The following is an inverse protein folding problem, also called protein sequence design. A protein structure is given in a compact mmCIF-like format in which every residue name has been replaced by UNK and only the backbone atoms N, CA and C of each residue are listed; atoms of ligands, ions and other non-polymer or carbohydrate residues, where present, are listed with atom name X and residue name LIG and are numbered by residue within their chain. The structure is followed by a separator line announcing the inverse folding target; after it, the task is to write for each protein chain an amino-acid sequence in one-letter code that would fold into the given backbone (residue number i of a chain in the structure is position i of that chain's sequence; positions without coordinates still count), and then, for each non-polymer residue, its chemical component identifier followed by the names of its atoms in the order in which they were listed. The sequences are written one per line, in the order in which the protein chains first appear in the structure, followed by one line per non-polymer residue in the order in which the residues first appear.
data_IF_778424033702
#
_entry.id   IF_778424033702
#
_cell.length_a   1.000
_cell.length_b   1.000
_cell.length_c   1.000
_cell.angle_alpha   90.00
_cell.angle_beta   90.00
_cell.angle_gamma   90.00
#
_symmetry.space_group_name_H-M   'P 1'
#
loop_
_entity.id
_entity.type
_entity.pdbx_description
1 polymer ?
#
# COMPACT_ATOMS: atom_id res chain seq x y z
N UNK A 1 -2.14 -32.32 3.36
CA UNK A 1 -2.15 -30.94 4.43
C UNK A 1 -1.80 -30.06 3.61
N UNK A 2 -3.09 -28.52 3.37
CA UNK A 2 -2.32 -27.48 2.83
C UNK A 2 -1.68 -26.62 3.21
N UNK A 3 -1.39 -27.36 4.66
CA UNK A 3 -0.60 -26.65 5.70
C UNK A 3 0.79 -27.44 6.33
N UNK A 4 2.36 -27.14 5.98
CA UNK A 4 3.18 -27.73 5.96
C UNK A 4 3.65 -28.27 8.02
N UNK A 5 3.88 -29.37 8.21
CA UNK A 5 4.12 -30.35 8.91
C UNK A 5 5.63 -30.18 9.41
N UNK A 6 6.57 -29.59 8.54
CA UNK A 6 7.80 -29.31 9.20
C UNK A 6 8.49 -28.01 9.21
N UNK A 7 9.62 -27.58 9.34
CA UNK A 7 10.62 -26.39 9.34
C UNK A 7 9.68 -25.24 8.36
N UNK A 8 8.85 -24.90 7.89
CA UNK A 8 8.22 -23.85 7.50
C UNK A 8 8.93 -22.49 7.84
N UNK A 9 9.52 -21.29 7.55
CA UNK A 9 10.20 -20.41 7.62
C UNK A 9 8.25 -19.57 7.95
N UNK A 10 8.44 -18.71 9.41
CA UNK A 10 7.30 -17.82 9.85
C UNK A 10 6.77 -16.73 8.64
N UNK A 11 5.56 -16.58 8.92
CA UNK A 11 5.51 -15.03 8.67
C UNK A 11 6.50 -13.96 9.11
N UNK A 12 6.69 -13.97 10.40
CA UNK A 12 7.86 -12.87 10.77
C UNK A 12 9.24 -13.10 9.92
N UNK A 13 9.73 -14.62 9.92
CA UNK A 13 10.69 -14.18 8.98
C UNK A 13 10.71 -14.36 7.57
N UNK A 14 9.39 -14.06 6.93
CA UNK A 14 8.89 -13.88 5.43
C UNK A 14 9.19 -12.10 6.06
N UNK A 15 8.88 -11.48 6.31
CA UNK A 15 8.96 -10.01 6.36
C UNK A 15 10.44 -9.61 6.66
N UNK A 16 11.35 -10.22 7.10
CA UNK A 16 12.79 -10.01 7.55
C UNK A 16 13.18 -9.87 6.26
N UNK A 17 12.48 -10.92 5.06
CA UNK A 17 13.61 -10.54 3.54
C UNK A 17 13.09 -9.52 3.25
N UNK A 18 12.41 -8.53 3.45
CA UNK A 18 12.29 -7.32 2.65
C UNK A 18 12.94 -6.68 3.11
N UNK A 19 14.11 -6.34 3.98
CA UNK A 19 15.42 -5.57 4.86
C UNK A 19 16.14 -5.93 3.56
N UNK A 20 16.35 -7.14 2.54
CA UNK A 20 17.64 -7.17 1.83
C UNK A 20 17.03 -6.25 0.70
N UNK A 21 15.96 -5.97 0.30
CA UNK A 21 15.41 -5.02 -0.66
C UNK A 21 14.78 -3.78 -0.14
N UNK A 22 14.96 -3.19 0.90
CA UNK A 22 14.98 -2.23 1.40
C UNK A 22 15.78 -0.60 1.81
N UNK A 23 15.07 -0.09 1.08
CA UNK A 23 15.92 1.29 1.42
C UNK A 23 15.17 2.34 2.57
N UNK A 24 16.39 2.48 3.36
CA UNK A 24 15.73 3.45 4.62
C UNK A 24 15.75 4.25 4.05
N UNK A 25 14.41 5.50 3.90
CA UNK A 25 14.87 6.83 3.40
C UNK A 25 15.16 7.87 4.69
N UNK A 26 14.18 7.14 6.01
CA UNK A 26 14.10 8.55 7.21
C UNK A 26 14.15 7.30 8.06
N UNK A 27 14.45 8.06 9.30
CA UNK A 27 14.58 7.12 10.69
C UNK A 27 13.75 7.64 11.82
N UNK A 28 12.93 9.08 11.58
CA UNK A 28 12.03 9.91 12.52
C UNK A 28 11.51 10.87 11.81
N UNK A 29 9.93 10.86 11.33
CA UNK A 29 9.48 9.57 11.29
C UNK A 29 10.12 8.63 10.13
N UNK A 30 9.82 7.05 10.79
CA UNK A 30 10.27 6.23 9.68
C UNK A 30 9.86 5.84 8.30
N UNK A 31 10.50 6.01 7.35
CA UNK A 31 9.99 5.77 6.03
C UNK A 31 11.13 5.04 5.44
N UNK A 32 10.36 3.68 4.96
CA UNK A 32 10.80 2.99 4.21
C UNK A 32 10.42 2.73 2.55
N UNK A 33 11.26 2.28 1.83
CA UNK A 33 11.06 2.23 0.50
C UNK A 33 11.61 0.73 0.10
N UNK A 34 10.64 -0.23 -0.66
CA UNK A 34 10.94 -1.10 -1.35
C UNK A 34 11.10 -1.37 -2.23
N UNK A 35 12.21 -1.11 -2.56
CA UNK A 35 12.89 -1.26 -4.15
C UNK A 35 12.66 -2.41 -4.60
N UNK A 36 12.08 -2.13 -6.54
CA UNK A 36 11.55 -2.66 -7.33
C UNK A 36 12.51 -3.35 -8.30
N UNK A 37 12.65 -4.47 -8.51
CA UNK A 37 13.77 -4.45 -9.81
C UNK A 37 12.92 -5.86 -10.75
N UNK A 38 13.53 -5.61 -12.35
CA UNK A 38 12.47 -6.23 -13.34
C UNK A 38 11.35 -5.67 -13.69
N UNK A 39 10.25 -5.65 -14.47
CA UNK A 39 9.29 -5.95 -14.85
C UNK A 39 9.27 -4.13 -15.64
N UNK A 40 8.30 -3.41 -15.09
CA UNK A 40 7.84 -1.91 -15.58
C UNK A 40 8.89 -1.23 -14.08
N UNK A 41 9.07 -1.95 -12.95
CA UNK A 41 10.29 -0.72 -12.51
C UNK A 41 11.46 -0.45 -13.00
N UNK A 42 12.44 -1.47 -13.56
CA UNK A 42 12.93 -1.59 -14.41
C UNK A 42 14.26 -1.69 -13.23
N UNK A 43 15.66 -1.20 -13.32
CA UNK A 43 16.52 -2.05 -12.78
C UNK A 43 17.48 -1.60 -11.18
N UNK A 44 16.08 -1.80 -10.46
CA UNK A 44 16.53 -1.65 -8.90
C UNK A 44 16.92 -0.25 -8.57
N UNK A 45 16.03 0.75 -8.91
CA UNK A 45 16.20 2.23 -8.62
C UNK A 45 15.43 2.64 -8.24
N UNK A 46 14.27 2.18 -8.33
CA UNK A 46 12.81 2.54 -8.57
C UNK A 46 11.32 2.00 -7.29
N UNK A 47 10.78 2.68 -6.79
CA UNK A 47 10.25 1.83 -6.20
C UNK A 47 8.52 1.53 -6.71
N UNK A 48 7.84 1.10 -7.29
CA UNK A 48 6.87 1.15 -7.82
C UNK A 48 5.00 0.71 -6.42
N UNK A 49 3.95 1.62 -6.46
CA UNK A 49 2.93 1.37 -5.86
C UNK A 49 2.98 0.10 -5.38
N UNK A 50 2.92 -1.16 -6.32
CA UNK A 50 2.72 -2.51 -6.18
C UNK A 50 3.38 -2.87 -5.05
N UNK A 51 4.95 -3.08 -5.29
CA UNK A 51 5.76 -3.58 -4.13
C UNK A 51 5.84 -2.79 -2.78
N UNK A 52 5.16 -1.47 -2.95
CA UNK A 52 5.45 -0.35 -1.38
C UNK A 52 4.00 -1.12 -0.75
N UNK A 53 3.07 -1.47 -1.68
CA UNK A 53 1.49 -1.94 -1.34
C UNK A 53 1.84 -3.37 -1.02
N UNK A 54 2.49 -3.99 -1.50
CA UNK A 54 2.89 -5.99 -1.01
C UNK A 54 3.50 -5.59 0.49
N UNK A 55 4.81 -4.62 0.51
CA UNK A 55 5.16 -4.68 1.77
C UNK A 55 4.31 -4.17 2.84
N UNK A 56 3.60 -3.29 3.07
CA UNK A 56 1.89 -3.20 3.61
C UNK A 56 0.99 -4.41 3.90
N UNK A 57 0.82 -4.69 2.67
CA UNK A 57 0.07 -5.81 2.71
C UNK A 57 0.63 -7.05 3.44
N UNK A 58 1.93 -7.68 3.73
CA UNK A 58 2.74 -8.44 4.18
C UNK A 58 2.68 -8.24 5.72
N UNK A 59 3.22 -6.73 5.81
CA UNK A 59 3.59 -6.57 7.35
C UNK A 59 2.58 -6.48 8.32
N UNK A 60 1.14 -6.38 7.83
CA UNK A 60 -0.44 -6.05 8.03
C UNK A 60 -0.81 -7.04 8.40
N UNK A 61 -1.14 -8.23 7.44
CA UNK A 61 -1.16 -9.67 7.61
C UNK A 61 -0.05 -10.15 8.71
N UNK A 62 0.95 -9.64 8.98
CA UNK A 62 1.81 -10.96 9.72
C UNK A 62 2.00 -10.57 11.32
N UNK A 63 1.36 -8.99 11.18
CA UNK A 63 0.80 -8.33 12.76
C UNK A 63 -0.59 -8.68 12.58
N UNK A 64 -1.64 -9.13 12.27
CA UNK A 64 -2.70 -9.57 12.72
C UNK A 64 -2.82 -11.22 12.87
N UNK A 65 -1.56 -12.36 12.52
CA UNK A 65 -1.12 -13.26 13.10
C UNK A 65 -0.85 -13.16 13.93
N UNK A 66 -0.72 -12.40 14.79
CA UNK A 66 0.29 -12.17 16.10
C UNK A 66 -0.56 -12.33 17.30
N UNK A 67 -0.22 -13.04 18.56
CA UNK A 67 -0.91 -12.56 19.58
C UNK A 67 -0.04 -11.29 20.47
N UNK A 68 -1.01 -10.49 21.09
CA UNK A 68 -0.85 -9.22 22.13
C UNK A 68 0.74 -9.42 22.55
N UNK A 69 0.79 -11.05 22.92
CA UNK A 69 2.16 -11.69 23.99
C UNK A 69 3.20 -11.99 22.89
N UNK A 70 3.17 -12.08 21.39
CA UNK A 70 4.60 -12.09 20.63
C UNK A 70 5.42 -11.52 20.86
N UNK A 71 6.75 -11.96 21.14
CA UNK A 71 7.62 -11.26 21.23
C UNK A 71 8.20 -10.03 20.23
N UNK A 72 7.91 -10.44 18.65
CA UNK A 72 7.97 -10.09 17.52
C UNK A 72 6.95 -9.11 17.08
N UNK A 73 6.15 -8.96 17.73
CA UNK A 73 4.78 -7.80 17.72
C UNK A 73 5.21 -6.23 17.69
N UNK A 74 5.92 -5.91 18.98
CA UNK A 74 6.69 -4.86 18.73
C UNK A 74 7.62 -4.40 17.09
N UNK A 75 8.88 -5.15 16.67
CA UNK A 75 9.14 -5.37 15.84
C UNK A 75 8.58 -4.92 14.20
N UNK A 76 7.42 -5.73 14.59
CA UNK A 76 6.43 -5.94 13.15
C UNK A 76 5.87 -4.85 13.01
N UNK A 77 5.08 -4.40 13.96
CA UNK A 77 4.26 -2.75 13.87
C UNK A 77 5.28 -1.67 14.02
N UNK A 78 6.68 -1.94 14.35
CA UNK A 78 7.30 -0.60 13.50
C UNK A 78 8.12 -0.87 11.96
N UNK A 79 8.38 -2.08 12.03
CA UNK A 79 8.42 -2.25 10.15
C UNK A 79 6.99 -1.75 9.20
N UNK A 80 5.53 -2.53 10.19
CA UNK A 80 4.29 -1.98 9.18
C UNK A 80 4.55 -0.56 9.10
N UNK A 81 4.68 0.08 10.29
CA UNK A 81 4.88 1.96 10.17
C UNK A 81 5.68 2.76 9.03
N UNK A 82 6.94 1.86 9.25
CA UNK A 82 8.04 2.43 8.87
C UNK A 82 7.54 2.10 6.65
N UNK A 83 7.23 1.15 6.65
CA UNK A 83 6.49 0.62 5.30
C UNK A 83 5.24 1.48 4.57
N UNK A 84 4.56 2.29 5.97
CA UNK A 84 2.91 3.11 5.27
C UNK A 84 3.73 4.26 5.46
N UNK A 85 5.13 4.76 6.46
CA UNK A 85 5.70 6.42 5.98
C UNK A 85 5.81 6.46 4.62
N UNK A 86 6.57 5.29 3.71
CA UNK A 86 6.80 5.18 2.44
C UNK A 86 5.51 5.19 1.82
N UNK A 87 4.44 4.63 1.87
CA UNK A 87 2.82 5.07 1.08
C UNK A 87 3.33 6.15 1.23
N UNK A 88 2.60 6.62 2.68
CA UNK A 88 2.26 8.30 2.65
C UNK A 88 3.32 8.87 2.18
N UNK A 89 4.49 9.00 1.90
CA UNK A 89 5.59 9.77 0.98
C UNK A 89 5.50 9.77 -0.08
N UNK A 90 4.98 8.53 -0.93
CA UNK A 90 4.67 8.51 -2.53
C UNK A 90 3.45 9.24 -2.69
N UNK A 91 2.27 9.46 -1.41
CA UNK A 91 1.45 9.97 -1.75
C UNK A 91 1.17 11.68 -1.73
N UNK A 92 2.15 12.12 -0.85
CA UNK A 92 2.66 13.82 -0.48
C UNK A 92 3.21 13.86 -1.72
N UNK A 93 3.98 13.46 -2.88
CA UNK A 93 5.16 13.63 -3.47
C UNK A 93 3.97 13.65 -4.66
N UNK A 94 3.02 12.93 -5.02
CA UNK A 94 2.29 12.54 -6.15
C UNK A 94 1.47 14.39 -6.01
N UNK A 95 1.78 14.76 -5.00
CA UNK A 95 0.74 16.28 -4.78
C UNK A 95 1.45 17.30 -4.81
N UNK A 96 1.27 18.43 -5.42
CA UNK A 96 0.37 19.07 -5.89
C UNK A 96 -0.63 18.43 -7.22
N UNK A 97 -0.11 17.88 -7.52
CA UNK A 97 -0.36 17.31 -9.05
C UNK A 97 -1.76 16.46 -8.82
N UNK A 98 -1.64 16.16 -7.97
CA UNK A 98 -2.79 14.56 -7.67
C UNK A 98 -2.83 14.20 -8.69
N UNK A 99 -2.33 13.27 -10.22
CA UNK A 99 -1.98 12.71 -10.96
C UNK A 99 -3.83 12.02 -11.70
N UNK A 100 -4.78 12.57 -11.95
CA UNK A 100 -6.36 12.17 -12.27
C UNK A 100 -7.15 11.91 -11.08
N UNK A 101 -6.36 12.22 -10.10
CA UNK A 101 -7.22 12.31 -8.87
C UNK A 101 -7.61 13.60 -8.32
N UNK A 102 -9.12 13.78 -8.99
CA UNK A 102 -9.64 15.12 -8.78
C UNK A 102 -9.89 15.80 -7.43
N UNK A 103 -9.98 14.66 -6.38
CA UNK A 103 -10.38 15.08 -4.90
C UNK A 103 -9.16 14.55 -4.13
N UNK A 104 -8.25 15.69 -3.19
CA UNK A 104 -7.49 15.39 -2.29
C UNK A 104 -8.43 14.64 -0.83
N UNK A 105 -8.11 13.36 -0.65
CA UNK A 105 -9.00 13.29 0.67
C UNK A 105 -7.94 13.11 2.15
N UNK A 106 -6.47 12.94 1.59
CA UNK A 106 -5.66 12.20 2.83
C UNK A 106 -5.38 13.82 3.61
N UNK A 107 -4.69 13.52 4.80
CA UNK A 107 -4.02 14.70 5.58
C UNK A 107 -5.09 16.03 5.23
N UNK A 108 -5.90 15.57 5.83
CA UNK A 108 -7.25 16.98 5.75
C UNK A 108 -7.64 17.44 4.23
N UNK A 109 -7.29 16.67 3.52
CA UNK A 109 -7.97 16.95 2.38
C UNK A 109 -6.97 17.64 1.43
N UNK A 110 -5.38 17.43 2.22
CA UNK A 110 -4.42 18.62 1.49
C UNK A 110 -3.84 17.42 0.30
N UNK A 111 -3.55 15.92 0.55
CA UNK A 111 -3.11 14.94 -0.15
C UNK A 111 -3.78 14.09 -1.15
N UNK A 112 -3.04 13.38 -2.03
CA UNK A 112 -3.81 12.64 -3.00
C UNK A 112 -3.54 11.26 -1.78
N UNK A 113 -4.88 10.44 -1.73
CA UNK A 113 -4.42 9.40 -0.96
C UNK A 113 -4.35 8.15 -1.18
N UNK A 114 -3.74 8.37 -3.00
CA UNK A 114 -3.05 6.65 -3.38
C UNK A 114 -1.95 7.95 -4.91
N UNK A 115 -1.14 7.04 -4.16
CA UNK A 115 0.70 7.56 -5.37
C UNK A 115 0.42 7.36 -6.75
N UNK A 116 1.30 8.41 -7.12
CA UNK A 116 1.74 7.87 -8.52
C UNK A 116 2.65 7.01 -8.49
N UNK A 117 2.29 5.80 -9.53
CA UNK A 117 2.66 4.15 -9.33
C UNK A 117 4.19 3.79 -9.53
N UNK A 118 4.75 4.89 -10.09
CA UNK A 118 6.58 4.83 -9.53
C UNK A 118 7.40 6.04 -9.10
N UNK A 119 7.78 5.94 -8.48
CA UNK A 119 9.18 7.49 -7.32
C UNK A 119 10.43 6.24 -7.63
N UNK A 120 11.08 6.99 -7.69
CA UNK A 120 12.76 6.55 -7.39
C UNK A 120 13.07 5.97 -5.92
N UNK A 121 13.76 5.42 -5.56
CA UNK A 121 13.77 4.99 -4.20
C UNK A 121 14.07 5.31 -2.82
N UNK A 122 14.59 7.08 -3.00
CA UNK A 122 14.56 8.03 -1.97
C UNK A 122 13.30 9.07 -1.89
N UNK A 123 12.17 8.54 -2.84
CA UNK A 123 11.07 9.34 -2.78
C UNK A 123 11.60 10.86 -3.00
N UNK A 124 12.08 11.33 -4.05
CA UNK A 124 12.30 12.45 -4.22
C UNK A 124 12.08 13.01 -5.59
N UNK A 125 11.61 11.79 -6.53
CA UNK A 125 11.11 11.89 -8.19
C UNK A 125 9.84 11.17 -7.79
N UNK A 126 8.56 11.85 -8.58
CA UNK A 126 7.62 10.62 -9.38
C UNK A 126 7.83 11.17 -10.65
N UNK A 127 8.49 9.04 -10.88
CA UNK A 127 8.82 8.98 -12.63
C UNK A 127 7.60 8.30 -12.66
N UNK A 128 6.66 7.97 -12.96
CA UNK A 128 5.53 7.72 -13.08
C UNK A 128 4.50 8.42 -12.10
N UNK A 129 3.58 9.06 -13.22
CA UNK A 129 2.94 9.49 -12.76
C UNK A 129 1.09 8.79 -13.07
N UNK A 130 0.01 8.78 -11.93
CA UNK A 130 -0.82 7.97 -11.88
C UNK A 130 -1.05 7.16 -10.96
N UNK A 131 -2.12 6.81 -10.23
CA UNK A 131 -1.80 5.36 -9.38
C UNK A 131 -2.52 4.24 -10.26
N UNK A 132 -1.87 3.02 -9.34
CA UNK A 132 -2.08 1.84 -9.57
C UNK A 132 -3.07 0.75 -9.21
N UNK A 133 -4.03 0.28 -9.53
CA UNK A 133 -5.08 -0.13 -8.37
C UNK A 133 -4.92 -1.70 -7.98
N UNK A 134 -3.74 -2.47 -8.29
CA UNK A 134 -2.82 -3.44 -7.91
C UNK A 134 -1.95 -2.70 -6.30
N UNK A 135 -1.37 -2.05 -7.09
CA UNK A 135 -0.87 -1.33 -5.81
C UNK A 135 -1.42 -1.11 -4.64
N UNK A 136 -2.77 0.05 -4.68
CA UNK A 136 -3.19 0.56 -3.96
C UNK A 136 -4.30 -0.39 -3.39
N UNK A 137 -4.68 -1.53 -3.83
CA UNK A 137 -5.84 -2.33 -2.93
C UNK A 137 -4.98 -2.88 -1.87
N UNK A 138 -3.56 -3.71 -2.21
CA UNK A 138 -3.02 -4.48 -1.19
C UNK A 138 -2.49 -3.68 0.01
N UNK A 139 -2.08 -2.06 -0.77
CA UNK A 139 -1.67 -1.12 0.66
C UNK A 139 -3.26 -1.05 1.92
N UNK A 140 -3.74 -0.62 1.05
CA UNK A 140 -5.39 -0.24 1.86
C UNK A 140 -5.66 -1.55 2.58
N UNK A 141 -5.55 -2.70 1.97
CA UNK A 141 -5.79 -3.87 2.88
C UNK A 141 -4.60 -4.42 3.98
N UNK A 142 -3.97 -4.29 3.65
CA UNK A 142 -2.53 -3.91 4.98
C UNK A 142 -2.74 -3.08 5.84
N UNK A 143 -3.43 -1.77 5.92
CA UNK A 143 -3.65 -1.02 6.25
C UNK A 143 -4.97 -1.20 7.35
N UNK A 144 -5.78 -1.85 6.83
CA UNK A 144 -6.84 -2.58 7.69
C UNK A 144 -6.33 -3.60 8.03
N UNK A 145 -5.48 -4.72 7.95
CA UNK A 145 -5.25 -5.77 8.51
C UNK A 145 -4.18 -5.55 9.89
N UNK A 146 -3.17 -4.27 9.86
CA UNK A 146 -2.88 -3.92 11.02
C UNK A 146 -3.74 -3.12 11.70
N UNK A 147 -4.78 -2.53 11.19
CA UNK A 147 -5.38 -1.58 12.39
C UNK A 147 -6.28 -2.86 13.35
N UNK A 148 -6.64 -3.49 12.55
CA UNK A 148 -7.76 -5.21 13.22
C UNK A 148 -7.08 -5.43 14.09
N UNK A 149 -5.49 -5.80 14.02
CA UNK A 149 -4.81 -6.53 14.21
C UNK A 149 -4.38 -5.65 16.57
N UNK A 150 -4.66 -4.56 16.16
CA UNK A 150 -4.27 -3.93 17.20
C UNK A 150 -5.73 -3.26 18.32
N UNK A 151 -6.72 -3.09 17.40
CA UNK A 151 -8.20 -2.44 17.65
C UNK A 151 -8.56 -2.86 19.07
N UNK A 152 -8.48 -3.97 19.77
CA UNK A 152 -8.70 -4.23 20.59
C UNK A 152 -7.42 -4.46 21.90
N UNK A 153 -6.36 -3.56 21.48
CA UNK A 153 -5.32 -3.67 22.34
C UNK A 153 -5.59 -2.52 23.37
N UNK A 154 -4.98 -2.67 24.91
CA UNK A 154 -5.54 -1.80 25.96
C UNK A 154 -4.76 -0.35 25.60
N UNK A 155 -3.35 -0.01 25.28
CA UNK A 155 -2.90 0.85 24.23
C UNK A 155 -3.10 0.79 23.13
N UNK A 156 -3.37 1.25 22.13
CA UNK A 156 -2.87 1.20 20.68
C UNK A 156 -1.86 2.18 20.25
N UNK A 157 -1.19 1.63 19.34
CA UNK A 157 -0.05 2.28 18.73
C UNK A 157 -0.38 3.63 18.19
N UNK A 158 0.81 4.53 18.64
CA UNK A 158 0.68 6.28 18.30
C UNK A 158 0.33 6.05 17.23
N UNK A 159 0.91 5.30 15.59
CA UNK A 159 -0.01 5.57 14.50
C UNK A 159 -1.51 5.22 14.33
N UNK A 160 -2.28 4.76 15.11
CA UNK A 160 -3.34 3.91 14.99
C UNK A 160 -4.47 4.95 14.06
N UNK A 161 -4.38 5.96 14.89
CA UNK A 161 -5.89 7.05 14.38
C UNK A 161 -5.37 7.35 12.91
N UNK A 162 -4.06 8.02 13.08
CA UNK A 162 -3.45 7.92 11.64
C UNK A 162 -3.68 7.41 10.24
N UNK A 163 -3.24 5.84 10.37
CA UNK A 163 -3.24 4.65 9.73
C UNK A 163 -4.77 4.58 9.22
N UNK A 164 -5.77 4.45 10.55
CA UNK A 164 -7.46 4.33 10.37
C UNK A 164 -7.94 5.55 9.27
N UNK A 165 -7.48 6.43 9.68
CA UNK A 165 -7.64 8.29 8.59
C UNK A 165 -7.89 7.50 7.32
N UNK A 166 -6.05 7.18 7.21
CA UNK A 166 -5.72 7.01 5.36
C UNK A 166 -6.70 5.79 5.02
N UNK A 167 -6.64 4.62 5.61
CA UNK A 167 -7.40 3.64 5.09
C UNK A 167 -8.46 3.70 4.64
N UNK A 168 -9.37 4.53 5.02
CA UNK A 168 -10.85 5.18 5.22
C UNK A 168 -10.95 5.69 3.88
N UNK A 169 -10.03 6.90 3.88
CA UNK A 169 -10.00 7.96 2.86
C UNK A 169 -9.26 7.10 1.63
N UNK A 170 -7.96 6.90 1.49
CA UNK A 170 -7.52 5.68 0.50
C UNK A 170 -8.97 4.69 -0.09
N UNK A 171 -9.47 3.83 0.64
CA UNK A 171 -10.26 3.20 0.46
C UNK A 171 -12.01 4.35 -0.92
N UNK A 172 -12.30 5.40 -0.07
CA UNK A 172 -12.77 6.39 -0.79
C UNK A 172 -12.24 6.83 -2.03
N UNK A 173 -10.99 6.89 -1.97
CA UNK A 173 -10.35 6.88 -3.18
C UNK A 173 -10.27 6.53 -4.41
N UNK A 174 -10.17 4.60 -3.74
CA UNK A 174 -10.21 3.91 -4.58
C UNK A 174 -10.79 3.84 -5.52
N UNK A 175 -12.35 3.58 -4.64
CA UNK A 175 -13.44 4.05 -5.48
C UNK A 175 -13.81 4.76 -6.18
N UNK A 176 -13.39 6.42 -6.22
CA UNK A 176 -13.59 7.07 -6.84
C UNK A 176 -12.58 7.62 -8.16
N UNK A 177 -11.50 7.11 -8.28
CA UNK A 177 -10.38 7.40 -8.85
C UNK A 177 -10.02 5.91 -9.49
N UNK A 178 -9.91 4.73 -9.54
CA UNK A 178 -9.17 3.35 -9.91
C UNK A 178 -10.64 3.01 -10.26
N UNK A 179 -12.08 3.29 -9.54
CA UNK A 179 -13.24 2.59 -10.92
C UNK A 179 -14.35 3.98 -11.41
N UNK A 180 -14.69 2.76 -12.63
CA UNK A 180 -15.73 3.81 -13.23
C UNK A 180 -16.94 3.64 -13.40
N UNK A 181 -18.07 3.71 -13.67
CA UNK A 181 -19.27 3.10 -13.45
C UNK A 181 -19.47 2.90 -14.93
N UNK A 182 -19.90 1.41 -15.12
CA UNK A 182 -20.48 1.04 -16.77
C UNK A 182 -21.18 1.85 -17.14
N UNK A 183 -21.68 1.97 -18.73
CA UNK A 183 -22.62 2.92 -19.54
C UNK A 183 -23.89 2.73 -18.66
N UNK A 184 -24.71 1.15 -18.17
CA UNK A 184 -25.90 1.07 -17.74
C UNK A 184 -25.84 1.82 -16.60
N UNK A 185 -24.94 2.12 -15.69
CA UNK A 185 -24.73 2.45 -14.28
C UNK A 185 -24.78 1.40 -13.27
N UNK A 186 -24.85 0.30 -13.85
CA UNK A 186 -25.52 -0.95 -12.57
C UNK A 186 -24.26 -1.68 -12.30
N UNK A 187 -23.07 -1.37 -12.84
CA UNK A 187 -21.40 -2.15 -12.19
C UNK A 187 -20.08 -0.90 -11.84
N UNK A 188 -19.52 -1.30 -10.94
CA UNK A 188 -18.48 -0.08 -10.90
C UNK A 188 -17.23 -1.20 -11.68
N UNK A 189 -16.38 -0.80 -12.71
CA UNK A 189 -15.49 -1.92 -12.98
C UNK A 189 -14.17 -1.01 -12.60
N UNK A 190 -13.21 -1.93 -11.85
CA UNK A 190 -11.80 -1.33 -12.23
C UNK A 190 -11.35 -1.27 -13.18
N UNK A 191 -10.21 -0.11 -12.98
CA UNK A 191 -9.10 0.64 -14.17
C UNK A 191 -8.08 0.26 -14.24
N UNK A 192 -7.11 0.39 -15.22
CA UNK A 192 -5.59 0.30 -14.75
C UNK A 192 -5.29 1.50 -13.90
N UNK A 193 -5.15 2.34 -13.91
CA UNK A 193 -5.21 3.41 -12.80
C UNK A 193 -5.98 4.47 -12.63
N UNK A 194 -5.59 5.50 -12.04
CA UNK A 194 -6.31 6.83 -11.60
C UNK A 194 -6.54 7.59 -13.01
N UNK A 195 -4.80 7.51 -13.92
CA UNK A 195 -5.23 8.54 -15.07
C UNK A 195 -5.68 7.81 -16.62
N UNK A 196 -5.94 6.23 -16.52
CA UNK A 196 -5.80 5.40 -17.38
C UNK A 196 -6.77 3.93 -17.56
N UNK A 197 -6.82 3.47 -18.40
CA UNK A 197 -7.94 2.30 -18.09
C UNK A 197 -9.33 2.56 -17.88
N UNK A 198 -10.04 1.24 -18.39
CA UNK A 198 -11.44 1.11 -18.02
C UNK A 198 -12.13 0.08 -19.28
N UNK A 199 -13.35 -0.23 -18.74
CA UNK A 199 -13.80 -0.74 -19.87
C UNK A 199 -13.84 0.27 -21.73
N UNK A 200 -14.43 -0.90 -22.60
CA UNK A 200 -14.34 -0.78 -24.14
C UNK A 200 -12.67 -0.76 -24.39
N UNK A 201 -12.28 0.50 -25.19
CA UNK A 201 -11.00 0.34 -25.61
C UNK A 201 -9.96 0.85 -24.72
N UNK A 202 -10.27 0.87 -23.66
CA UNK A 202 -9.53 1.75 -22.37
C UNK A 202 -8.57 0.28 -21.82
N UNK A 203 -9.00 -0.70 -21.74
CA UNK A 203 -8.57 -1.90 -21.51
C UNK A 203 -8.32 -2.02 -19.61
N UNK A 204 -8.38 -3.14 -19.54
CA UNK A 204 -8.60 -3.57 -17.92
C UNK A 204 -7.54 -4.99 -17.30
N UNK A 205 -6.91 -4.70 -16.63
CA UNK A 205 -6.04 -5.96 -16.25
C UNK A 205 -6.98 -7.09 -14.95
N UNK A 206 -6.80 -8.21 -15.60
CA UNK A 206 -7.56 -9.22 -14.53
C UNK A 206 -6.81 -9.39 -13.80
N UNK A 207 -5.31 -9.37 -13.44
CA UNK A 207 -4.84 -9.50 -12.18
C UNK A 207 -5.12 -9.09 -10.59
N UNK A 208 -5.62 -7.38 -10.98
CA UNK A 208 -6.18 -6.16 -10.74
C UNK A 208 -7.22 -6.62 -9.80
N UNK A 209 -8.04 -7.82 -10.30
CA UNK A 209 -9.61 -8.29 -9.76
C UNK A 209 -8.91 -8.95 -8.87
N UNK A 210 -8.27 -8.76 -7.74
CA UNK A 210 -8.22 -9.89 -6.36
C UNK A 210 -9.35 -9.81 -5.44
N UNK A 211 -10.10 -10.97 -5.30
CA UNK A 211 -11.52 -10.68 -4.83
C UNK A 211 -12.10 -10.18 -3.36
N UNK A 212 -10.61 -10.62 -2.82
CA UNK A 212 -10.75 -10.62 -1.24
C UNK A 212 -10.97 -12.11 -1.38
#
# INVERSE_FOLDING_TARGET
ALFSTGNTRSSYEAILELDYITNVVETSPPVWALVASGGAAGAGNDVVSEGQGYALMVTGITLAAMDASDPNRQDTMNRFYAFFGGWRRMCENSTPVAYCQSNKLCADGTVACLPGWKHNKFFTEVTGTGSAPDGDEDAIVGMIMAIKAVENDAQKPSWYDEVRDWADRSSTSFLLHNTKLSNSGQNRILKLGSCWGGWEQDGNNPSYHSQG
#
